data_IF_618296737486
#
_entry.id   IF_618296737486
#
_cell.length_a   1.000
_cell.length_b   1.000
_cell.length_c   1.000
_cell.angle_alpha   90.00
_cell.angle_beta   90.00
_cell.angle_gamma   90.00
#
_symmetry.space_group_name_H-M   'P 1'
#
loop_
_entity.id
_entity.type
_entity.pdbx_description
1 polymer ?
#
# COMPACT_ATOMS: atom_id res chain seq x y z
N UNK A 1 0.73 -0.10 -6.66
CA UNK A 1 -0.46 -0.01 -6.17
C UNK A 1 -1.26 -0.07 -7.79
N UNK A 2 -0.46 0.11 -8.47
CA UNK A 2 -0.87 -0.05 -10.06
C UNK A 2 -1.49 -1.98 -10.40
N UNK A 3 -1.16 -2.89 -9.57
CA UNK A 3 -1.33 -4.28 -10.02
C UNK A 3 -2.33 -4.73 -8.88
N UNK A 4 -2.85 -3.73 -7.59
CA UNK A 4 -3.60 -4.34 -6.90
C UNK A 4 -5.39 -4.30 -7.21
N UNK A 5 -5.72 -5.87 -7.19
CA UNK A 5 -6.87 -6.07 -7.87
C UNK A 5 -8.15 -5.27 -6.76
N UNK A 6 -7.89 -5.81 -5.44
CA UNK A 6 -8.65 -5.81 -4.96
C UNK A 6 -9.34 -4.30 -4.50
N UNK A 7 -10.29 -4.35 -3.14
CA UNK A 7 -10.88 -2.91 -2.76
C UNK A 7 -10.21 -2.17 -1.92
N UNK A 8 -10.82 -0.90 -1.72
CA UNK A 8 -10.76 -0.43 -0.24
C UNK A 8 -12.27 -0.97 0.69
N UNK A 9 -11.96 -1.43 1.88
CA UNK A 9 -12.43 -1.75 2.96
C UNK A 9 -13.06 -0.85 3.74
N UNK A 10 -14.64 0.02 3.31
CA UNK A 10 -14.60 1.28 4.23
C UNK A 10 -16.79 0.96 4.58
N UNK A 11 -17.18 1.64 5.56
CA UNK A 11 -18.56 1.17 5.97
C UNK A 11 -19.62 2.35 5.13
N UNK A 12 -19.66 1.78 3.87
CA UNK A 12 -20.77 2.90 2.68
C UNK A 12 -21.81 2.17 2.99
N UNK A 13 -22.42 1.08 3.54
CA UNK A 13 -23.65 0.62 3.27
C UNK A 13 -24.26 0.70 4.48
N UNK A 14 -25.75 0.81 4.48
CA UNK A 14 -26.78 1.58 5.56
C UNK A 14 -26.47 -0.15 6.67
N UNK A 15 -26.51 -1.17 6.23
CA UNK A 15 -26.49 -2.66 6.92
C UNK A 15 -25.22 -3.36 7.86
N UNK A 16 -24.05 -2.12 7.00
CA UNK A 16 -22.63 -2.32 8.61
C UNK A 16 -22.44 -1.27 9.23
N UNK A 17 -21.38 -1.49 9.90
CA UNK A 17 -21.04 -0.91 11.03
C UNK A 17 -19.77 -0.51 11.24
N UNK A 18 -19.27 0.71 11.49
CA UNK A 18 -17.67 0.52 12.03
C UNK A 18 -17.45 -0.61 13.39
N UNK A 19 -18.34 -1.16 14.12
CA UNK A 19 -17.81 -2.00 15.11
C UNK A 19 -17.78 -3.13 14.77
N UNK A 20 -18.74 -3.41 13.43
CA UNK A 20 -18.42 -4.90 12.67
C UNK A 20 -16.97 -4.65 11.77
N UNK A 21 -16.80 -3.51 11.54
CA UNK A 21 -15.40 -3.42 10.86
C UNK A 21 -13.86 -3.40 11.77
N UNK A 22 -14.34 -2.86 12.68
CA UNK A 22 -13.28 -3.41 14.02
C UNK A 22 -13.25 -4.38 14.21
N UNK A 23 -14.16 -5.04 14.68
CA UNK A 23 -14.61 -6.52 14.95
C UNK A 23 -13.93 -7.50 14.18
N UNK A 24 -14.35 -7.20 12.82
CA UNK A 24 -13.26 -8.10 11.83
C UNK A 24 -11.96 -7.94 11.80
N UNK A 25 -11.52 -6.79 11.72
CA UNK A 25 -9.87 -6.53 11.44
C UNK A 25 -9.59 -7.25 12.96
N UNK A 26 -9.73 -7.11 13.76
CA UNK A 26 -8.67 -7.45 15.33
C UNK A 26 -9.33 -8.94 14.93
N UNK A 27 -9.76 -9.45 14.55
CA UNK A 27 -10.07 -11.07 14.50
C UNK A 27 -9.33 -11.25 13.45
N UNK A 28 -9.15 -11.08 12.15
CA UNK A 28 -7.91 -11.45 11.38
C UNK A 28 -6.53 -11.03 12.04
N UNK A 29 -6.31 -9.52 12.70
CA UNK A 29 -5.04 -9.69 13.16
C UNK A 29 -4.27 -10.29 14.00
N UNK A 30 -5.44 -11.60 14.31
CA UNK A 30 -4.97 -12.34 15.43
C UNK A 30 -4.02 -11.93 16.82
N UNK A 31 -4.26 -10.52 17.44
CA UNK A 31 -3.82 -10.31 18.42
C UNK A 31 -2.59 -9.11 18.21
N UNK A 32 -2.14 -9.49 17.20
CA UNK A 32 -1.04 -8.11 16.47
C UNK A 32 -1.47 -6.73 15.97
N UNK A 33 -2.83 -6.29 16.35
CA UNK A 33 -3.84 -5.29 16.06
C UNK A 33 -3.51 -4.02 17.07
N UNK A 34 -3.33 -3.16 17.34
CA UNK A 34 -3.55 -2.02 17.96
C UNK A 34 -5.40 -1.20 17.80
N UNK A 35 -5.89 -1.45 19.20
CA UNK A 35 -7.33 -1.35 18.61
C UNK A 35 -7.55 -0.03 18.19
N UNK A 36 -6.79 1.03 19.32
CA UNK A 36 -7.09 2.43 18.91
C UNK A 36 -6.99 2.80 17.30
N UNK A 37 -6.05 2.02 17.14
CA UNK A 37 -5.43 2.63 15.55
C UNK A 37 -6.31 1.79 14.21
N UNK A 38 -6.88 0.95 14.44
CA UNK A 38 -8.09 0.07 13.93
C UNK A 38 -9.18 0.51 13.85
N UNK A 39 -9.72 1.54 15.17
CA UNK A 39 -10.83 2.09 15.22
C UNK A 39 -10.85 3.62 14.41
N UNK A 40 -9.65 4.12 14.71
CA UNK A 40 -9.62 5.33 13.92
C UNK A 40 -9.69 4.99 12.01
N UNK A 41 -8.59 4.34 11.75
CA UNK A 41 -8.82 3.55 10.45
C UNK A 41 -10.20 3.33 9.85
N UNK A 42 -10.65 2.81 10.42
CA UNK A 42 -12.24 2.23 10.66
C UNK A 42 -13.35 3.61 10.47
N UNK A 43 -13.03 4.07 11.68
CA UNK A 43 -13.84 5.28 11.48
C UNK A 43 -13.77 6.88 10.57
N UNK A 44 -12.35 7.03 10.23
CA UNK A 44 -12.20 7.59 9.08
C UNK A 44 -11.91 7.09 7.74
N UNK A 45 -12.49 5.94 7.53
CA UNK A 45 -12.23 5.28 6.00
C UNK A 45 -13.55 6.12 4.93
N UNK A 46 -14.65 6.11 5.38
CA UNK A 46 -15.70 6.88 4.78
C UNK A 46 -15.47 8.26 3.82
N UNK A 47 -14.61 8.83 5.07
CA UNK A 47 -13.76 10.39 4.93
C UNK A 47 -13.17 10.32 3.74
N UNK A 48 -12.25 9.67 4.03
CA UNK A 48 -11.29 9.27 2.65
C UNK A 48 -11.47 8.90 1.28
N UNK A 49 -12.46 8.08 1.42
CA UNK A 49 -13.02 7.26 -0.01
C UNK A 49 -13.70 8.86 -0.24
N UNK A 50 -14.29 9.61 0.21
CA UNK A 50 -15.34 10.87 -0.33
C UNK A 50 -14.37 11.77 -1.02
N UNK A 51 -13.32 11.83 -0.32
CA UNK A 51 -11.89 12.70 -0.92
C UNK A 51 -11.43 11.67 -2.61
N UNK A 52 -10.97 10.52 -2.20
CA UNK A 52 -10.57 10.11 -3.20
C UNK A 52 -11.43 10.33 -4.26
N UNK A 53 -12.96 10.58 -4.54
CA UNK A 53 -13.84 10.38 -4.99
C UNK A 53 -13.64 12.00 -5.49
N UNK A 54 -13.73 12.87 -5.07
CA UNK A 54 -14.01 14.15 -5.24
C UNK A 54 -12.57 14.48 -5.85
N UNK A 55 -11.49 13.91 -5.74
CA UNK A 55 -10.34 13.93 -6.72
C UNK A 55 -10.92 13.43 -7.87
N UNK A 56 -11.45 12.96 -8.35
CA UNK A 56 -12.14 12.09 -9.61
C UNK A 56 -12.03 10.57 -9.65
N UNK A 57 -11.90 9.88 -8.71
CA UNK A 57 -11.57 8.33 -8.36
C UNK A 57 -13.33 7.89 -8.42
N UNK A 58 -13.55 7.19 -9.51
CA UNK A 58 -14.60 5.79 -10.07
C UNK A 58 -14.76 4.79 -9.55
N UNK A 59 -15.49 4.48 -8.69
CA UNK A 59 -15.55 3.55 -8.15
C UNK A 59 -16.84 2.63 -8.68
N UNK A 60 -17.12 1.26 -8.89
CA UNK A 60 -18.46 0.48 -9.29
C UNK A 60 -19.19 1.31 -8.43
N UNK A 61 -20.45 1.48 -9.34
CA UNK A 61 -21.58 1.19 -8.95
C UNK A 61 -22.96 0.62 -9.40
N UNK A 62 -23.75 0.14 -8.65
CA UNK A 62 -25.14 -0.41 -8.75
C UNK A 62 -25.75 0.60 -9.20
N UNK A 63 -26.68 0.48 -10.60
CA UNK A 63 -27.78 0.97 -11.19
C UNK A 63 -29.04 1.72 -10.54
N UNK A 64 -28.80 2.90 -10.28
CA UNK A 64 -29.96 3.32 -8.95
C UNK A 64 -29.37 2.99 -7.64
N UNK A 65 -28.58 2.46 -6.67
CA UNK A 65 -28.49 1.58 -5.35
C UNK A 65 -27.33 2.05 -4.62
N UNK A 66 -26.43 2.89 -5.08
CA UNK A 66 -25.02 3.38 -4.53
C UNK A 66 -24.34 2.78 -5.44
N UNK A 67 -23.27 2.48 -4.53
CA UNK A 67 -21.74 1.45 -4.54
C UNK A 67 -22.13 0.15 -4.67
N UNK A 68 -21.42 -0.77 -5.47
CA UNK A 68 -21.37 -2.51 -5.78
C UNK A 68 -20.36 -2.61 -4.56
N UNK A 69 -20.68 -3.56 -3.65
CA UNK A 69 -19.51 -3.46 -2.52
C UNK A 69 -19.26 -4.82 -2.91
N UNK A 70 -18.11 -5.43 -2.76
CA UNK A 70 -17.01 -6.54 -2.96
C UNK A 70 -17.24 -7.20 -1.40
N UNK A 71 -17.24 -8.32 -1.28
CA UNK A 71 -16.34 -9.15 -0.20
C UNK A 71 -15.43 -9.65 -0.20
N UNK A 72 -14.88 -9.79 0.53
CA UNK A 72 -12.97 -10.03 0.44
C UNK A 72 -13.35 -10.89 2.10
N UNK A 73 -11.98 -12.26 2.11
CA UNK A 73 -11.88 -12.78 3.62
C UNK A 73 -11.88 -11.86 4.35
N UNK A 74 -11.95 -12.37 5.38
CA UNK A 74 -12.25 -11.72 6.81
C UNK A 74 -13.30 -10.44 7.12
N UNK A 75 -13.88 -10.13 6.33
CA UNK A 75 -15.06 -9.45 6.31
C UNK A 75 -16.43 -10.13 6.18
N UNK A 76 -17.53 -9.49 7.80
CA UNK A 76 -18.71 -10.15 8.10
C UNK A 76 -19.64 -9.46 7.13
N UNK A 77 -19.35 -8.42 6.42
CA UNK A 77 -20.60 -7.71 5.60
C UNK A 77 -19.37 -7.24 4.40
N UNK A 78 -20.36 -6.80 3.10
CA UNK A 78 -20.00 -6.48 1.63
C UNK A 78 -19.72 -4.77 2.23
N UNK A 79 -18.09 -4.30 1.76
CA UNK A 79 -17.78 -3.59 2.60
C UNK A 79 -16.48 -2.88 1.92
N UNK A 80 -16.32 -3.56 0.71
CA UNK A 80 -14.89 -3.58 -0.42
C UNK A 80 -15.54 -2.72 -1.40
N UNK A 81 -14.77 -1.24 -1.44
CA UNK A 81 -15.21 -0.11 -2.79
C UNK A 81 -14.37 -1.15 -3.58
N UNK A 82 -14.75 -1.20 -4.78
CA UNK A 82 -13.58 -1.40 -6.38
C UNK A 82 -14.03 -0.57 -7.60
N UNK A 83 -12.62 -0.67 -8.37
CA UNK A 83 -13.09 -0.31 -9.73
C UNK A 83 -12.91 -1.38 -11.15
N UNK A 84 -13.79 -2.50 -10.96
CA UNK A 84 -13.60 -3.57 -11.32
C UNK A 84 -12.68 -4.76 -10.62
N UNK A 85 -11.74 -5.22 -11.30
CA UNK A 85 -10.36 -5.65 -10.56
C UNK A 85 -8.91 -4.78 -11.14
N UNK A 86 -8.81 -3.70 -10.86
CA UNK A 86 -8.09 -2.51 -11.25
C UNK A 86 -8.58 -1.61 -10.43
N UNK A 87 -8.66 -1.35 -8.77
CA UNK A 87 -8.87 -0.46 -7.93
C UNK A 87 -7.43 -0.07 -7.61
N UNK A 88 -6.27 -0.79 -7.17
CA UNK A 88 -4.92 0.33 -7.49
C UNK A 88 -4.86 0.91 -8.45
N UNK A 89 -5.40 0.48 -10.04
CA UNK A 89 -4.96 1.54 -11.21
C UNK A 89 -5.83 3.02 -11.03
N UNK A 90 -7.08 2.31 -10.51
CA UNK A 90 -7.84 4.03 -10.98
C UNK A 90 -7.42 5.22 -10.00
N UNK A 91 -6.51 4.25 -8.77
CA UNK A 91 -6.40 5.05 -7.37
C UNK A 91 -5.21 5.86 -7.95
N UNK A 92 -4.05 5.26 -8.70
CA UNK A 92 -2.77 5.85 -8.65
C UNK A 92 -3.13 6.73 -9.85
N UNK A 93 -3.96 6.91 -10.92
CA UNK A 93 -4.47 7.85 -12.20
C UNK A 93 -4.84 8.47 -11.21
N UNK A 94 -5.79 8.59 -10.43
CA UNK A 94 -7.10 9.76 -9.85
C UNK A 94 -5.33 10.70 -8.96
N UNK A 95 -4.68 10.19 -8.39
CA UNK A 95 -4.01 10.70 -7.57
C UNK A 95 -2.40 11.23 -8.35
N UNK A 96 -2.22 10.80 -9.57
CA UNK A 96 -1.61 11.34 -10.62
C UNK A 96 -1.90 12.71 -10.93
N UNK A 97 -3.04 12.56 -11.91
CA UNK A 97 -3.74 13.97 -12.49
C UNK A 97 -3.76 14.49 -11.09
N UNK A 98 -4.51 14.27 -10.01
CA UNK A 98 -4.62 15.09 -8.86
C UNK A 98 -2.93 16.17 -8.51
N UNK A 99 -2.29 15.32 -8.82
CA UNK A 99 -0.85 15.96 -8.04
C UNK A 99 -0.08 16.51 -9.88
N UNK A 100 -0.48 16.35 -10.79
CA UNK A 100 -0.35 17.08 -11.98
C UNK A 100 -0.39 18.35 -12.58
N UNK A 101 -2.35 18.77 -11.58
CA UNK A 101 -3.27 19.66 -11.86
C UNK A 101 -2.70 20.39 -10.61
N UNK A 102 -1.46 20.32 -10.01
CA UNK A 102 -0.86 21.23 -8.81
C UNK A 102 0.25 22.13 -9.42
N UNK A 103 0.34 23.60 -9.55
CA UNK A 103 1.83 24.15 -10.24
C UNK A 103 3.02 24.28 -8.85
N UNK A 104 2.38 24.03 -7.73
CA UNK A 104 3.62 24.05 -6.18
C UNK A 104 4.19 22.33 -6.21
N UNK A 105 3.66 21.18 -7.17
CA UNK A 105 4.46 20.13 -6.94
C UNK A 105 5.57 19.86 -8.23
N UNK A 106 6.64 19.22 -7.53
CA UNK A 106 7.62 19.44 -8.45
C UNK A 106 8.20 17.91 -8.19
N UNK A 107 7.78 16.92 -9.75
CA UNK A 107 7.90 15.30 -9.44
C UNK A 107 9.17 15.26 -10.40
N UNK A 108 10.25 14.47 -9.89
CA UNK A 108 11.33 13.92 -10.14
C UNK A 108 11.20 12.29 -10.23
N UNK A 109 10.87 12.24 -11.98
CA UNK A 109 11.10 10.87 -12.52
C UNK A 109 12.34 10.41 -12.63
N UNK A 110 12.41 9.30 -12.62
CA UNK A 110 13.83 8.47 -12.78
C UNK A 110 15.11 8.49 -12.01
N UNK A 111 14.58 9.15 -10.55
CA UNK A 111 15.01 9.95 -9.26
C UNK A 111 15.34 8.32 -8.48
N UNK A 112 16.43 7.98 -8.22
CA UNK A 112 16.37 7.08 -7.09
C UNK A 112 17.19 7.09 -5.81
N UNK A 113 16.45 7.46 -4.90
CA UNK A 113 16.57 8.05 -3.41
C UNK A 113 17.73 6.46 -3.06
N UNK A 114 19.27 7.47 -2.65
CA UNK A 114 20.46 6.80 -2.42
C UNK A 114 20.54 6.44 -0.59
N UNK A 115 20.05 7.24 -0.19
CA UNK A 115 20.45 7.64 1.29
C UNK A 115 19.81 8.64 2.00
N UNK A 116 19.42 8.93 3.18
CA UNK A 116 19.19 10.39 3.94
C UNK A 116 19.93 10.67 4.59
N UNK A 117 19.76 12.07 4.58
CA UNK A 117 20.84 13.21 5.18
C UNK A 117 20.36 14.02 6.47
N UNK A 118 21.35 13.42 6.94
CA UNK A 118 20.38 13.07 8.24
C UNK A 118 21.48 14.28 8.99
N UNK A 119 21.15 15.25 10.50
CA UNK A 119 22.32 15.72 11.10
C UNK A 119 23.48 14.88 11.85
N UNK A 120 23.45 13.82 12.12
CA UNK A 120 24.36 12.95 12.55
C UNK A 120 25.87 13.03 11.51
N UNK A 121 24.97 12.88 10.28
CA UNK A 121 25.89 12.78 8.90
C UNK A 121 26.65 13.71 8.63
N UNK A 122 26.23 14.80 9.51
CA UNK A 122 26.83 16.25 8.89
C UNK A 122 27.88 16.58 10.00
N UNK A 123 27.29 16.54 11.61
CA UNK A 123 27.83 16.69 12.56
C UNK A 123 28.20 15.60 13.42
N UNK A 124 29.50 15.33 13.39
CA UNK A 124 29.75 14.25 14.54
C UNK A 124 29.38 13.89 15.28
N UNK A 125 29.42 15.06 16.34
CA UNK A 125 29.06 15.40 17.83
C UNK A 125 27.18 14.85 18.23
N UNK A 126 26.69 14.93 16.64
CA UNK A 126 25.52 13.96 17.01
C UNK A 126 25.38 12.51 17.12
N UNK A 127 24.34 12.02 17.40
CA UNK A 127 24.21 10.79 17.75
C UNK A 127 23.26 9.84 16.63
N UNK A 128 23.59 9.30 15.64
CA UNK A 128 22.92 8.61 14.60
C UNK A 128 21.81 7.96 15.66
N UNK A 129 20.26 8.72 15.07
CA UNK A 129 19.09 7.87 15.44
C UNK A 129 18.48 8.40 17.11
N UNK A 130 19.34 9.60 17.40
CA UNK A 130 19.10 10.51 18.86
C UNK A 130 17.91 11.84 18.38
N UNK A 131 17.12 12.02 19.24
CA UNK A 131 16.32 13.28 19.19
C UNK A 131 17.08 14.70 18.26
N UNK A 132 18.13 14.04 18.61
CA UNK A 132 18.79 15.50 17.89
C UNK A 132 19.14 15.46 16.43
N UNK A 133 18.96 13.80 16.20
CA UNK A 133 19.40 13.67 14.63
C UNK A 133 17.96 13.74 13.55
N UNK A 134 18.11 14.29 12.90
CA UNK A 134 16.82 15.06 12.06
C UNK A 134 17.11 15.06 11.03
N UNK A 135 16.36 14.41 9.75
CA UNK A 135 16.16 14.26 8.34
C UNK A 135 16.30 15.81 7.64
N UNK A 136 17.62 16.19 7.07
CA UNK A 136 17.70 17.43 6.26
C UNK A 136 17.45 17.67 4.93
N UNK A 137 18.24 16.14 4.16
CA UNK A 137 17.38 15.89 2.93
C UNK A 137 18.19 14.48 2.79
N UNK A 138 18.00 14.69 1.06
CA UNK A 138 18.11 12.73 0.11
C UNK A 138 19.49 13.33 -0.66
N UNK A 139 20.08 12.21 -0.81
CA UNK A 139 20.88 11.94 -1.83
C UNK A 139 20.21 11.02 -3.12
N UNK A 140 20.05 11.46 -4.04
CA UNK A 140 18.83 10.62 -5.08
C UNK A 140 20.17 10.47 -6.56
N UNK A 141 20.27 8.86 -7.08
CA UNK A 141 20.91 9.42 -8.34
C UNK A 141 19.52 9.83 -9.40
N UNK A 142 20.10 10.39 -10.38
CA UNK A 142 19.33 10.58 -11.18
C UNK A 142 20.27 9.92 -12.93
N UNK A 143 18.67 9.00 -12.80
CA UNK A 143 18.93 8.18 -13.82
C UNK A 143 19.46 8.58 -15.33
N UNK A 144 19.18 10.07 -15.35
CA UNK A 144 19.39 9.98 -16.96
C UNK A 144 20.66 10.93 -16.77
N UNK A 145 21.12 11.34 -16.35
CA UNK A 145 22.36 12.10 -16.07
C UNK A 145 23.37 11.24 -15.52
N UNK A 146 22.75 9.98 -14.90
CA UNK A 146 24.22 9.04 -13.77
C UNK A 146 25.02 10.08 -12.77
N UNK A 147 24.14 11.29 -12.16
CA UNK A 147 24.51 11.86 -11.19
C UNK A 147 24.25 11.55 -10.31
N UNK A 148 25.04 12.07 -9.20
CA UNK A 148 24.16 12.00 -7.98
C UNK A 148 24.11 13.28 -7.24
N UNK A 149 23.09 13.32 -7.13
CA UNK A 149 22.37 14.99 -6.67
C UNK A 149 21.56 15.06 -5.36
N UNK A 150 21.70 16.48 -4.52
CA UNK A 150 21.38 16.15 -3.41
C UNK A 150 19.98 17.35 -3.43
N UNK A 151 19.22 16.81 -2.98
CA UNK A 151 17.47 17.13 -2.79
C UNK A 151 17.44 17.85 -1.33
N UNK A 152 17.65 18.92 -0.44
CA UNK A 152 16.92 19.52 0.64
C UNK A 152 15.46 19.55 0.81
N UNK A 153 15.62 19.14 2.03
CA UNK A 153 13.54 19.33 2.64
C UNK A 153 13.86 19.56 4.53
N UNK A 154 12.92 20.66 4.63
CA UNK A 154 12.42 20.29 6.29
C UNK A 154 11.49 19.45 6.61
N UNK A 155 10.73 18.66 5.72
CA UNK A 155 10.20 17.85 6.09
C UNK A 155 10.12 16.99 5.03
N UNK A 156 10.21 15.30 5.12
CA UNK A 156 10.46 13.94 4.70
C UNK A 156 9.83 13.24 4.83
N UNK A 157 8.75 12.77 3.85
CA UNK A 157 7.60 11.35 3.87
C UNK A 157 8.18 10.36 2.79
N UNK A 158 8.64 9.16 4.02
CA UNK A 158 9.28 7.93 3.00
C UNK A 158 7.47 7.74 2.82
N UNK A 159 7.65 7.28 1.67
CA UNK A 159 6.07 6.85 0.89
C UNK A 159 6.81 5.32 0.02
N UNK A 160 7.80 4.56 0.43
CA UNK A 160 8.70 3.38 -0.69
C UNK A 160 8.16 2.25 -0.88
N UNK A 161 7.04 1.86 -0.50
CA UNK A 161 6.20 0.55 -0.88
C UNK A 161 7.04 -0.27 -0.22
N UNK A 162 6.69 -1.35 -0.59
CA UNK A 162 6.83 -3.05 0.28
C UNK A 162 8.93 -3.47 -0.24
N UNK A 163 8.81 -4.48 -0.24
CA UNK A 163 10.42 -5.28 -0.42
C UNK A 163 9.78 -6.65 -0.77
N UNK A 164 8.97 -6.81 -1.74
CA UNK A 164 8.44 -8.35 -1.97
C UNK A 164 9.41 -8.94 -3.26
N UNK A 165 10.39 -8.15 -4.07
CA UNK A 165 11.20 -8.60 -4.75
C UNK A 165 12.64 -9.02 -3.81
N UNK A 166 12.42 -9.37 -2.12
CA UNK A 166 13.26 -10.29 -1.52
C UNK A 166 13.14 -12.14 -1.75
N UNK A 167 11.66 -11.84 -2.32
CA UNK A 167 11.30 -13.34 -2.95
C UNK A 167 11.51 -13.72 -4.16
N UNK A 168 11.93 -14.81 -4.77
CA UNK A 168 12.26 -15.14 -6.44
C UNK A 168 10.83 -14.78 -7.22
N UNK A 169 9.90 -15.25 -6.58
CA UNK A 169 8.18 -15.56 -6.99
C UNK A 169 7.73 -14.46 -6.01
N UNK A 170 6.87 -13.51 -7.05
CA UNK A 170 6.13 -12.78 -6.02
C UNK A 170 5.11 -11.71 -7.30
N UNK A 171 4.21 -11.24 -6.93
CA UNK A 171 3.40 -10.49 -7.48
C UNK A 171 3.41 -8.89 -7.52
N UNK A 172 4.65 -8.34 -6.53
CA UNK A 172 4.90 -7.55 -6.10
C UNK A 172 5.51 -6.80 -8.17
N UNK A 173 5.45 -5.59 -8.31
CA UNK A 173 6.07 -4.66 -8.83
C UNK A 173 7.43 -4.73 -8.71
N UNK A 174 8.67 -4.63 -10.22
CA UNK A 174 9.66 -4.57 -9.48
C UNK A 174 10.63 -4.34 -9.11
N UNK A 175 9.44 -2.66 -8.89
CA UNK A 175 10.35 -1.64 -7.55
C UNK A 175 9.89 -2.16 -5.92
N UNK A 176 9.34 -3.15 -5.95
CA UNK A 176 9.21 -3.21 -4.44
C UNK A 176 10.20 -4.18 -3.56
N UNK A 177 11.31 -3.38 -3.88
CA UNK A 177 12.91 -3.89 -3.27
C UNK A 177 13.78 -3.46 -2.14
N UNK A 178 13.02 -2.99 -1.22
CA UNK A 178 12.85 -2.63 -0.01
C UNK A 178 14.00 -1.66 0.55
N UNK A 179 14.07 -0.60 -0.67
CA UNK A 179 15.29 0.38 -0.37
C UNK A 179 14.96 1.31 0.62
N UNK A 180 13.41 1.46 1.09
CA UNK A 180 12.94 2.34 1.76
C UNK A 180 13.42 1.98 3.08
N UNK A 181 13.15 0.79 3.34
CA UNK A 181 13.77 0.12 4.48
C UNK A 181 14.90 0.06 4.87
N UNK A 182 16.05 -0.11 3.74
CA UNK A 182 17.41 0.26 4.11
C UNK A 182 17.53 1.71 4.52
N UNK A 183 17.24 2.65 4.09
CA UNK A 183 17.73 3.84 3.55
C UNK A 183 17.44 4.53 5.54
N UNK A 184 15.96 3.92 6.08
CA UNK A 184 15.30 4.27 6.92
C UNK A 184 16.63 3.82 8.28
N UNK A 185 17.10 2.47 7.74
CA UNK A 185 17.62 1.56 8.71
C UNK A 185 19.11 2.17 8.88
N UNK A 186 19.57 3.17 7.98
CA UNK A 186 20.96 3.31 7.79
C UNK A 186 21.03 4.87 8.58
N UNK A 187 19.49 5.80 8.38
CA UNK A 187 19.24 6.67 9.21
C UNK A 187 19.57 6.46 10.59
N UNK A 188 19.20 5.43 11.19
CA UNK A 188 19.32 4.92 12.77
C UNK A 188 17.35 4.57 13.16
N UNK A 189 16.61 4.84 12.32
CA UNK A 189 15.01 4.56 12.54
C UNK A 189 15.28 2.73 12.78
N UNK A 190 14.25 2.68 13.64
CA UNK A 190 13.66 1.42 14.18
C UNK A 190 12.62 0.67 13.37
N UNK A 191 13.48 -0.67 12.84
CA UNK A 191 12.78 -1.21 12.01
C UNK A 191 12.36 -2.08 13.27
N UNK A 192 10.91 -2.59 12.83
CA UNK A 192 10.23 -4.22 13.51
C UNK A 192 9.23 -4.63 12.29
N UNK A 193 9.32 -6.09 12.87
CA UNK A 193 7.92 -6.94 12.39
C UNK A 193 8.56 -7.15 10.52
N UNK A 194 10.06 -7.34 10.65
CA UNK A 194 10.42 -8.35 9.27
C UNK A 194 10.31 -8.96 9.00
N UNK A 195 9.76 -10.53 9.87
CA UNK A 195 9.56 -11.67 9.62
C UNK A 195 8.01 -11.69 8.76
N UNK A 196 6.80 -10.67 9.15
CA UNK A 196 6.05 -10.61 8.87
C UNK A 196 5.79 -9.86 7.28
N UNK A 197 5.37 -11.49 6.64
CA UNK A 197 5.46 -11.24 5.23
C UNK A 197 4.33 -12.02 4.43
N UNK A 198 3.18 -10.91 3.97
CA UNK A 198 2.10 -11.82 3.41
C UNK A 198 2.08 -12.45 1.94
N UNK A 199 1.74 -13.75 2.46
CA UNK A 199 2.02 -14.46 0.72
C UNK A 199 0.17 -14.58 0.41
N UNK A 200 -0.04 -14.22 -1.11
CA UNK A 200 -1.04 -14.32 -1.77
C UNK A 200 -1.46 -15.67 -2.18
N UNK A 201 -1.93 -16.53 -1.72
CA UNK A 201 -2.70 -17.96 -1.46
C UNK A 201 -3.08 -18.45 -3.03
N UNK A 202 -3.57 -17.41 -4.16
CA UNK A 202 -4.16 -17.54 -5.00
C UNK A 202 -3.05 -16.73 -6.20
N UNK A 203 -1.85 -16.74 -6.73
CA UNK A 203 -0.70 -16.85 -7.66
C UNK A 203 -0.69 -17.64 -8.53
N UNK A 204 -1.50 -17.33 -9.90
CA UNK A 204 -0.82 -18.77 -10.74
C UNK A 204 0.63 -18.70 -11.31
N UNK A 205 1.35 -20.04 -10.91
CA UNK A 205 2.41 -20.46 -11.51
C UNK A 205 2.06 -20.80 -12.97
N UNK A 206 3.21 -19.72 -13.52
CA UNK A 206 3.03 -20.26 -15.42
C UNK A 206 4.13 -19.79 -15.72
N UNK A 207 5.01 -20.57 -16.53
CA UNK A 207 6.21 -19.97 -17.03
C UNK A 207 6.11 -19.13 -17.83
N UNK A 208 5.17 -18.59 -18.58
CA UNK A 208 5.10 -17.64 -19.48
C UNK A 208 4.11 -16.34 -18.79
N UNK A 209 3.37 -16.55 -17.58
CA UNK A 209 2.66 -15.37 -17.02
C UNK A 209 3.33 -15.34 -15.63
N UNK A 210 4.35 -14.02 -15.67
CA UNK A 210 5.02 -13.39 -14.28
C UNK A 210 4.01 -13.44 -12.89
N UNK A 211 3.82 -14.36 -12.18
CA UNK A 211 3.39 -14.75 -11.31
C UNK A 211 1.79 -13.85 -11.31
N UNK A 212 0.86 -13.86 -11.89
CA UNK A 212 -0.64 -13.84 -12.47
C UNK A 212 -1.10 -13.79 -10.97
N UNK A 213 -1.68 -12.09 -10.46
CA UNK A 213 -2.61 -12.86 -9.51
C UNK A 213 -4.17 -13.47 -9.75
N UNK A 214 -4.49 -13.77 -9.31
CA UNK A 214 -5.81 -14.32 -9.38
C UNK A 214 -6.64 -13.50 -8.05
N UNK A 215 -7.73 -12.97 -8.58
CA UNK A 215 -8.14 -11.86 -7.85
C UNK A 215 -9.05 -12.94 -6.37
N UNK A 216 -8.40 -11.99 -5.15
CA UNK A 216 -9.06 -12.53 -4.15
C UNK A 216 -10.84 -12.67 -3.87
N UNK A 217 -11.43 -12.00 -4.71
CA UNK A 217 -12.97 -11.67 -4.63
C UNK A 217 -13.28 -12.79 -5.23
N UNK A 218 -12.34 -13.57 -6.37
CA UNK A 218 -13.12 -15.29 -6.49
C UNK A 218 -13.44 -16.29 -5.11
N UNK A 219 -12.81 -16.04 -4.48
CA UNK A 219 -12.56 -16.80 -2.72
C UNK A 219 -13.92 -16.29 -1.95
N UNK A 220 -13.58 -14.69 -2.20
CA UNK A 220 -14.85 -14.07 -1.26
C UNK A 220 -16.15 -14.36 -1.67
N UNK A 221 -16.27 -14.83 -3.15
CA UNK A 221 -17.33 -15.47 -3.75
C UNK A 221 -18.08 -17.06 -4.01
N UNK A 222 -16.64 -17.55 -3.11
CA UNK A 222 -17.13 -19.04 -2.76
C UNK A 222 -16.27 -19.59 -3.56
N UNK A 223 -15.54 -18.95 -4.37
CA UNK A 223 -14.56 -20.11 -4.92
C UNK A 223 -13.72 -20.87 -4.41
N UNK A 224 -13.15 -22.57 -4.77
CA UNK A 224 -12.59 -23.02 -3.82
C UNK A 224 -11.69 -24.18 -4.98
N UNK A 225 -10.46 -23.76 -4.19
CA UNK A 225 -9.22 -24.60 -4.99
C UNK A 225 -9.62 -25.56 -5.00
N UNK A 226 -9.25 -26.75 -6.05
CA UNK A 226 -9.20 -28.05 -6.34
C UNK A 226 -8.35 -28.35 -6.73
N UNK A 227 -7.55 -29.57 -6.41
CA UNK A 227 -6.39 -30.69 -6.70
C UNK A 227 -7.59 -31.20 -8.37
N UNK A 228 -6.94 -32.07 -9.41
CA UNK A 228 -7.11 -32.02 -10.20
C UNK A 228 -7.66 -33.35 -10.74
N UNK A 229 -8.08 -34.25 -9.61
CA UNK A 229 -8.86 -34.88 -8.84
C UNK A 229 -10.38 -34.92 -8.12
N UNK A 230 -10.41 -33.61 -8.06
CA UNK A 230 -11.76 -32.76 -7.65
C UNK A 230 -11.46 -32.67 -5.73
N UNK A 231 -10.67 -33.52 -5.47
CA UNK A 231 -10.12 -32.98 -3.95
C UNK A 231 -9.75 -31.38 -3.66
N UNK A 232 -10.16 -31.01 -2.49
CA UNK A 232 -9.87 -29.62 -1.74
C UNK A 232 -8.33 -30.23 -0.93
N UNK A 233 -7.59 -29.47 -0.64
CA UNK A 233 -6.26 -29.11 -0.04
C UNK A 233 -6.40 -28.20 1.08
#
# INVERSE_FOLDING_TARGET
TKYAQGGIASVMAEDDTFELHVKDTMETGRGLCHEDFVRIACREGPARIRELIGLGAQFDRIRGAGFDLGKEGGHSKRRILHAHDLTGWEIERTLIEAVHAQDNIEIFEHHMVIDLITRARLDEKVQPGSDEDEAQGLYVLNHLTQKVETIVGQIILMATGGAGKVYLYTSNPDTATGDGVAVAYRAGAKVANMEFFQFHPTCLFHPKAKSFLISETVRGEGGILRLQNGETF
#
